data_IF_010808496775
#
_entry.id   IF_010808496775
#
_cell.length_a   1.000
_cell.length_b   1.000
_cell.length_c   1.000
_cell.angle_alpha   90.00
_cell.angle_beta   90.00
_cell.angle_gamma   90.00
#
_symmetry.space_group_name_H-M   'P 1'
#
loop_
_entity.id
_entity.type
_entity.pdbx_description
1 polymer ?
#
# COMPACT_ATOMS: atom_id res chain seq x y z
N UNK A 1 18.68 24.72 2.40
CA UNK A 1 18.48 23.53 3.42
C UNK A 1 17.65 23.07 2.24
N UNK A 2 18.08 22.06 1.32
CA UNK A 2 17.34 21.67 0.72
C UNK A 2 16.85 20.34 0.80
N UNK A 3 15.31 20.33 1.16
CA UNK A 3 14.61 19.46 1.69
C UNK A 3 14.65 18.15 0.31
N UNK A 4 15.06 17.04 1.05
CA UNK A 4 15.15 15.64 0.31
C UNK A 4 13.76 15.39 0.38
N UNK A 5 12.80 15.75 -0.61
CA UNK A 5 11.64 15.12 -0.22
C UNK A 5 11.46 14.20 -1.25
N UNK A 6 12.17 12.53 -0.56
CA UNK A 6 12.00 11.31 -0.51
C UNK A 6 10.24 11.16 -0.82
N UNK A 7 9.43 11.07 -1.67
CA UNK A 7 8.02 10.64 -1.76
C UNK A 7 8.29 9.16 -0.61
N UNK A 8 7.76 8.96 0.28
CA UNK A 8 7.76 8.40 1.45
C UNK A 8 6.82 7.29 1.17
N UNK A 9 7.47 5.91 0.29
CA UNK A 9 6.82 5.08 -0.37
C UNK A 9 6.38 4.25 1.21
N UNK A 10 4.71 4.36 0.88
CA UNK A 10 4.56 3.24 2.19
C UNK A 10 4.57 1.85 2.59
N UNK A 11 5.12 1.32 3.31
CA UNK A 11 5.40 -0.05 3.75
C UNK A 11 4.04 -1.08 3.44
N UNK A 12 4.18 -1.71 2.23
CA UNK A 12 2.94 -2.56 2.18
C UNK A 12 2.93 -3.71 2.87
N UNK A 13 4.27 -4.53 3.18
CA UNK A 13 4.19 -5.39 3.76
C UNK A 13 4.11 -5.68 5.48
N UNK A 14 3.68 -4.27 5.64
CA UNK A 14 3.70 -4.16 7.36
C UNK A 14 1.91 -3.41 7.68
N UNK A 15 1.18 -3.47 6.84
CA UNK A 15 -0.31 -2.79 6.31
C UNK A 15 -0.96 -4.02 6.71
N UNK A 16 -2.01 -4.00 7.59
CA UNK A 16 -2.99 -5.00 7.87
C UNK A 16 -3.78 -4.41 6.23
N UNK A 17 -4.85 -5.52 5.86
CA UNK A 17 -5.63 -5.45 5.24
C UNK A 17 -6.72 -4.15 5.32
N UNK A 18 -6.74 -3.70 5.99
CA UNK A 18 -8.06 -2.35 6.11
C UNK A 18 -7.22 -1.51 6.47
N UNK A 19 -5.99 -1.38 6.45
CA UNK A 19 -4.63 -0.10 6.36
C UNK A 19 -4.71 -0.14 5.19
N UNK A 20 -4.31 -1.31 3.89
CA UNK A 20 -4.10 -1.19 2.92
C UNK A 20 -5.19 -0.58 1.79
N UNK A 21 -6.68 -1.63 2.07
CA UNK A 21 -7.89 -0.43 1.44
C UNK A 21 -7.81 0.51 1.61
N UNK A 22 -7.61 0.94 3.35
CA UNK A 22 -7.96 2.74 3.18
C UNK A 22 -6.44 3.15 2.10
N UNK A 23 -5.58 2.59 2.18
CA UNK A 23 -4.22 3.16 1.07
C UNK A 23 -5.04 3.16 -0.26
N UNK A 24 -5.36 2.19 -0.83
CA UNK A 24 -5.53 1.92 -1.84
C UNK A 24 -7.37 3.11 -1.91
N UNK A 25 -8.05 3.65 -1.15
CA UNK A 25 -8.93 4.33 -1.51
C UNK A 25 -8.56 6.05 -1.74
N UNK A 26 -7.43 6.02 -0.77
CA UNK A 26 -6.51 7.68 -0.51
C UNK A 26 -6.45 7.70 -1.99
N UNK A 27 -5.61 6.88 -3.31
CA UNK A 27 -5.55 7.23 -4.07
C UNK A 27 -5.96 7.20 -5.12
N UNK A 28 -7.46 6.88 -4.76
CA UNK A 28 -8.51 6.95 -5.79
C UNK A 28 -8.99 5.49 -6.69
N UNK A 29 -7.81 4.06 -5.74
CA UNK A 29 -8.47 2.86 -6.55
C UNK A 29 -9.26 2.16 -5.51
N UNK A 30 -9.96 1.15 -6.03
CA UNK A 30 -10.88 0.23 -5.43
C UNK A 30 -9.97 -0.72 -4.51
N UNK A 31 -11.19 -1.18 -3.26
CA UNK A 31 -10.70 -1.84 -2.10
C UNK A 31 -10.38 -3.38 -2.81
N UNK A 32 -11.07 -3.80 -3.65
CA UNK A 32 -10.45 -5.10 -4.17
C UNK A 32 -8.82 -4.95 -4.48
N UNK A 33 -8.36 -4.45 -5.18
CA UNK A 33 -7.05 -3.66 -5.55
C UNK A 33 -6.13 -4.52 -3.93
N UNK A 34 -6.59 -3.53 -2.44
CA UNK A 34 -5.82 -4.45 -1.70
C UNK A 34 -5.63 -5.67 -1.39
N UNK A 35 -6.30 -6.52 -1.73
CA UNK A 35 -6.81 -7.98 -1.70
C UNK A 35 -5.96 -8.62 -2.57
N UNK A 36 -6.29 -8.26 -3.94
CA UNK A 36 -4.84 -8.70 -5.07
C UNK A 36 -3.46 -8.68 -4.40
N UNK A 37 -2.43 -7.14 -4.15
CA UNK A 37 -1.73 -7.14 -4.07
C UNK A 37 -1.10 -7.95 -2.61
N UNK A 38 -2.48 -7.70 -1.23
CA UNK A 38 -1.86 -8.70 -0.45
C UNK A 38 -1.60 -10.39 -0.91
N UNK A 39 -2.65 -10.47 -1.90
CA UNK A 39 -2.51 -12.01 -2.39
C UNK A 39 -0.87 -12.36 -2.51
N UNK A 40 -0.90 -11.26 -3.73
CA UNK A 40 0.72 -11.19 -4.22
C UNK A 40 1.95 -11.45 -3.42
N UNK A 41 1.84 -10.28 -2.45
CA UNK A 41 3.19 -9.72 -1.38
C UNK A 41 2.76 -11.70 -0.36
N UNK A 42 2.04 -12.11 -0.47
CA UNK A 42 1.91 -13.04 0.80
C UNK A 42 1.94 -14.71 -0.32
N UNK A 43 1.82 -14.84 -1.77
CA UNK A 43 2.09 -15.85 -2.29
C UNK A 43 3.54 -16.12 -3.26
N UNK A 44 3.99 -14.98 -3.19
CA UNK A 44 5.59 -14.82 -3.58
C UNK A 44 6.66 -15.07 -2.19
N UNK A 45 5.60 -15.55 -1.10
CA UNK A 45 6.91 -15.82 0.26
C UNK A 45 7.43 -17.65 0.09
#
# INVERSE_FOLDING_TARGET
MTADTAPQRPNLLGMTREEMEAFFLSIGEKKFRAAQVMKWIHQEG
#
